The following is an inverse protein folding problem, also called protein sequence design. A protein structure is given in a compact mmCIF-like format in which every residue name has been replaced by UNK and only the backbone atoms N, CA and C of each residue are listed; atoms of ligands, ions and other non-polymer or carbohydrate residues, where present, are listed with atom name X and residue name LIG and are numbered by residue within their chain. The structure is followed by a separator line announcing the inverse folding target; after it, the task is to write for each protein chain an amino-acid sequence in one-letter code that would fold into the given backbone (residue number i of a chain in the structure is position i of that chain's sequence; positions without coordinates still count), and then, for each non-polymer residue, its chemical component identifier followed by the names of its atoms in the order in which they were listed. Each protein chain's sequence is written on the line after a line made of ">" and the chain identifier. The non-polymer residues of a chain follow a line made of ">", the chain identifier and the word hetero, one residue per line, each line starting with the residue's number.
data_IF_537442750578
#
_entry.id   IF_537442750578
#
_cell.length_a   1.000
_cell.length_b   1.000
_cell.length_c   1.000
_cell.angle_alpha   90.00
_cell.angle_beta   90.00
_cell.angle_gamma   90.00
#
_symmetry.space_group_name_H-M   'P 1'
#
loop_
_entity.id
_entity.type
_entity.pdbx_description
1 polymer ?
#
# COMPACT_ATOMS: atom_id res chain seq x y z
N UNK A 1 10.76 10.56 -19.41
CA UNK A 1 9.43 10.27 -19.38
C UNK A 1 8.95 9.14 -18.33
N UNK A 2 9.75 7.71 -18.36
CA UNK A 2 9.27 6.73 -17.75
C UNK A 2 9.56 7.03 -16.14
N UNK A 3 11.22 7.66 -15.91
CA UNK A 3 11.27 7.98 -14.38
C UNK A 3 10.27 9.05 -13.30
N UNK A 4 9.79 9.26 -13.76
CA UNK A 4 8.80 10.60 -13.09
C UNK A 4 7.59 9.77 -13.04
N UNK A 5 6.63 9.15 -13.78
CA UNK A 5 6.05 8.32 -13.72
C UNK A 5 6.28 6.92 -13.00
N UNK A 6 7.11 6.08 -12.85
CA UNK A 6 7.34 5.23 -11.22
C UNK A 6 7.82 5.52 -10.07
N UNK A 7 8.59 7.01 -10.35
CA UNK A 7 8.55 7.86 -8.95
C UNK A 7 7.26 8.56 -8.65
N UNK A 8 6.26 9.00 -8.90
CA UNK A 8 5.19 9.21 -8.75
C UNK A 8 4.72 8.06 -8.40
N UNK A 9 4.45 6.84 -9.04
CA UNK A 9 3.91 5.71 -8.73
C UNK A 9 4.71 5.08 -6.96
N UNK A 10 6.02 5.03 -7.22
CA UNK A 10 6.23 4.23 -5.79
C UNK A 10 6.32 5.90 -4.85
N UNK A 11 5.91 6.96 -4.74
CA UNK A 11 5.44 8.09 -3.92
C UNK A 11 4.17 7.77 -3.33
N UNK A 12 3.23 7.83 -4.36
CA UNK A 12 1.83 7.56 -4.35
C UNK A 12 1.46 6.47 -3.20
N UNK A 13 1.94 5.01 -3.76
CA UNK A 13 1.54 3.68 -3.55
C UNK A 13 2.47 3.65 -2.00
N UNK A 14 3.58 4.00 -1.59
CA UNK A 14 3.76 3.80 -0.37
C UNK A 14 3.89 4.98 0.75
N UNK A 15 4.39 6.19 0.50
CA UNK A 15 4.06 7.00 1.47
C UNK A 15 2.97 8.35 1.32
N UNK A 16 2.77 8.85 0.02
CA UNK A 16 1.47 9.22 0.16
C UNK A 16 0.33 8.57 0.79
N UNK A 17 -0.14 7.46 0.24
CA UNK A 17 -1.37 6.23 1.01
C UNK A 17 -1.35 6.70 2.24
N UNK A 18 -0.45 6.35 3.08
CA UNK A 18 -0.14 6.63 4.58
C UNK A 18 0.06 7.73 5.19
N UNK A 19 0.51 8.39 4.63
CA UNK A 19 0.18 10.40 4.82
C UNK A 19 -0.79 10.91 5.29
N UNK A 20 -1.62 10.82 3.80
CA UNK A 20 -3.20 10.78 4.10
C UNK A 20 -3.94 10.10 5.02
N UNK A 21 -4.09 9.05 5.01
CA UNK A 21 -4.80 8.07 5.90
C UNK A 21 -3.96 8.25 7.53
N UNK A 22 -3.00 8.59 7.91
CA UNK A 22 -2.95 8.62 9.10
C UNK A 22 -3.36 10.13 9.81
N UNK A 23 -3.56 10.86 8.79
CA UNK A 23 -3.76 12.38 8.99
C UNK A 23 -5.21 12.59 9.13
N UNK A 24 -5.81 11.68 8.42
CA UNK A 24 -7.31 11.36 8.77
C UNK A 24 -8.02 10.20 9.80
N UNK A 25 -7.11 9.56 10.17
CA UNK A 25 -7.18 8.87 10.79
C UNK A 25 -6.91 8.79 12.67
N UNK A 26 -5.58 9.56 12.66
CA UNK A 26 -5.48 9.53 14.09
C UNK A 26 -4.22 11.21 13.89
N UNK A 27 -4.22 12.21 12.72
CA UNK A 27 -4.05 13.24 12.82
C UNK A 27 -2.50 13.46 12.85
N UNK A 28 -1.75 12.61 12.39
CA UNK A 28 -0.29 12.93 12.22
C UNK A 28 0.18 13.10 11.23
N UNK A 29 1.04 13.80 11.52
CA UNK A 29 1.52 15.07 9.59
C UNK A 29 2.78 14.55 9.74
N UNK A 30 3.82 13.31 10.20
CA UNK A 30 5.42 13.76 9.93
C UNK A 30 5.19 12.79 8.81
N UNK A 31 5.41 13.30 7.46
CA UNK A 31 5.76 12.69 6.35
C UNK A 31 6.99 11.59 6.12
N UNK A 32 8.28 11.87 6.75
CA UNK A 32 8.67 10.70 7.01
C UNK A 32 8.41 9.84 7.64
N UNK A 33 7.74 9.86 8.93
CA UNK A 33 7.42 8.39 9.57
C UNK A 33 6.45 7.41 8.42
N UNK A 34 4.88 8.17 7.61
CA UNK A 34 4.92 7.90 6.57
C UNK A 34 5.35 7.21 5.77
N UNK A 35 6.64 7.84 4.87
CA UNK A 35 7.36 7.37 4.31
C UNK A 35 8.09 6.06 4.71
N UNK A 36 8.79 6.04 5.82
CA UNK A 36 9.42 4.80 5.67
C UNK A 36 8.17 3.56 6.10
N UNK A 37 7.05 3.77 6.44
CA UNK A 37 6.06 3.13 7.06
C UNK A 37 5.51 2.65 5.56
N UNK A 38 5.01 3.08 4.39
CA UNK A 38 5.20 3.08 3.26
C UNK A 38 6.38 2.06 2.85
N UNK A 39 7.51 2.41 3.06
CA UNK A 39 8.85 1.42 2.67
C UNK A 39 8.58 0.14 2.90
N UNK A 40 8.18 -0.13 4.22
CA UNK A 40 7.86 -1.50 4.68
C UNK A 40 6.62 -2.22 4.27
N UNK A 41 5.76 -1.12 3.87
CA UNK A 41 4.18 -1.90 3.11
C UNK A 41 4.82 -2.43 2.04
N UNK A 42 5.44 -1.89 0.96
CA UNK A 42 6.12 -2.36 -0.41
C UNK A 42 7.04 -3.63 0.11
N UNK A 43 7.66 -3.85 1.14
CA UNK A 43 8.37 -4.84 1.72
C UNK A 43 7.57 -5.73 1.72
N UNK A 44 6.11 -5.62 3.05
CA UNK A 44 5.49 -6.77 2.99
C UNK A 44 4.80 -7.06 2.21
N UNK A 45 4.23 -6.34 0.77
CA UNK A 45 3.63 -6.71 -0.52
C UNK A 45 4.54 -7.83 -1.24
N UNK A 46 5.72 -7.55 -1.63
CA UNK A 46 6.53 -8.25 -2.20
C UNK A 46 6.92 -9.44 -1.68
N UNK A 47 7.41 -9.68 -0.08
CA UNK A 47 6.88 -10.70 0.68
C UNK A 47 6.07 -11.51 0.48
N UNK A 48 4.81 -11.03 1.16
CA UNK A 48 3.70 -11.79 0.68
C UNK A 48 3.27 -12.58 -0.20
N UNK A 49 3.33 -11.32 -1.75
CA UNK A 49 3.17 -12.12 -3.10
C UNK A 49 3.97 -13.10 -3.58
N UNK A 50 4.98 -12.96 -3.16
CA UNK A 50 6.04 -14.23 -3.58
C UNK A 50 6.12 -15.37 -2.66
N UNK A 51 5.26 -15.30 -1.23
CA UNK A 51 4.71 -16.35 -0.60
C UNK A 51 3.51 -17.09 -0.32
N UNK A 52 2.51 -16.50 -1.07
CA UNK A 52 0.90 -16.28 -1.25
C UNK A 52 0.42 -15.65 -2.48
N UNK A 53 1.34 -15.59 -3.38
CA UNK A 53 0.19 -14.52 -4.36
C UNK A 53 -0.48 -16.03 -5.73
N UNK A 54 -0.23 -17.40 -4.81
CA UNK A 54 -0.48 -18.25 -5.53
C UNK A 54 -1.68 -18.57 -5.36
N UNK A 55 -2.01 -18.33 -4.23
CA UNK A 55 -3.69 -18.47 -3.57
C UNK A 55 -4.57 -16.78 -4.01
N UNK A 56 -5.30 -16.97 -4.39
CA UNK A 56 -6.28 -16.41 -4.90
C UNK A 56 -6.86 -15.61 -3.32
N UNK A 57 -6.90 -13.95 -3.25
CA UNK A 57 -7.58 -13.59 -2.38
C UNK A 57 -6.92 -13.86 -1.06
N UNK A 58 -6.47 -14.74 -0.75
CA UNK A 58 -5.42 -14.88 0.98
C UNK A 58 -3.93 -14.35 0.82
N UNK A 59 -3.22 -14.05 -0.47
CA UNK A 59 -2.40 -13.06 -0.30
C UNK A 59 -2.49 -11.49 0.21
N UNK A 60 -3.58 -11.21 -0.64
CA UNK A 60 -3.98 -9.81 -0.07
C UNK A 60 -4.46 -9.75 0.98
N UNK A 61 -5.55 -10.56 1.54
CA UNK A 61 -5.92 -10.58 2.86
C UNK A 61 -4.81 -10.54 3.58
N UNK A 62 -3.74 -11.26 3.74
CA UNK A 62 -2.42 -11.29 4.51
C UNK A 62 -1.99 -10.23 4.39
N UNK A 63 -1.52 -9.79 3.43
CA UNK A 63 -0.90 -8.38 3.16
C UNK A 63 -1.51 -7.27 4.37
N UNK A 64 -2.56 -7.19 3.85
CA UNK A 64 -3.42 -6.23 4.46
C UNK A 64 -3.47 -6.36 6.16
N UNK A 65 -3.51 -7.45 6.71
CA UNK A 65 -3.06 -7.83 7.99
C UNK A 65 -1.88 -7.89 8.97
N UNK A 66 -1.11 -8.59 8.02
CA UNK A 66 0.11 -8.12 8.22
C UNK A 66 0.63 -6.12 8.33
N UNK A 67 0.11 -5.61 6.47
CA UNK A 67 0.60 -4.36 6.95
C UNK A 67 -0.09 -4.00 8.27
N UNK A 68 -1.41 -3.90 8.64
CA UNK A 68 -2.35 -3.19 9.86
C UNK A 68 -1.65 -3.22 10.77
N UNK A 69 -1.12 -4.71 11.54
CA UNK A 69 0.34 -5.07 12.27
C UNK A 69 0.92 -3.87 12.38
N UNK A 70 1.73 -3.80 11.21
CA UNK A 70 3.18 -2.75 11.30
C UNK A 70 2.71 -1.36 11.22
N UNK A 71 1.70 -0.82 11.10
CA UNK A 71 0.95 0.53 10.89
C UNK A 71 0.72 0.74 12.39
N UNK A 72 -0.09 -0.54 12.97
CA UNK A 72 -0.80 -0.61 14.54
C UNK A 72 0.42 -0.28 15.65
N UNK A 73 2.17 -0.72 15.19
CA UNK A 73 3.10 -0.29 15.95
C UNK A 73 3.98 0.82 15.95
N UNK A 74 3.56 1.21 14.76
CA UNK A 74 4.08 2.77 14.29
C UNK A 74 3.08 4.02 14.15
N UNK A 75 2.19 3.88 14.69
CA UNK A 75 0.92 5.27 14.77
C UNK A 75 0.58 4.88 15.89
N UNK A 76 -0.11 6.18 16.83
CA UNK A 76 -0.85 5.91 17.95
C UNK A 76 -2.55 5.54 17.21
N UNK A 77 -3.58 5.19 17.97
CA UNK A 77 -5.18 4.78 17.77
C UNK A 77 -5.10 3.44 18.08
N UNK A 78 -4.19 2.21 18.01
CA UNK A 78 -4.72 1.27 18.31
C UNK A 78 -5.10 0.44 17.01
N UNK A 79 -6.01 -0.98 17.02
CA UNK A 79 -5.97 -1.48 15.69
C UNK A 79 -7.33 -0.33 15.12
N UNK A 80 -8.21 -0.16 15.40
CA UNK A 80 -9.46 0.53 14.38
C UNK A 80 -8.65 1.57 13.47
N UNK A 81 -7.95 2.36 14.33
CA UNK A 81 -7.16 3.44 13.15
C UNK A 81 -6.03 2.81 12.53
N UNK A 82 -5.30 1.85 12.90
CA UNK A 82 -4.09 1.81 12.11
C UNK A 82 -4.96 0.63 10.51
N UNK A 83 -5.90 -0.15 10.76
CA UNK A 83 -7.01 -0.53 9.58
C UNK A 83 -7.44 0.28 9.00
N UNK A 84 -7.94 1.21 9.32
CA UNK A 84 -8.34 2.98 8.26
C UNK A 84 -7.24 3.56 7.50
N UNK A 85 -5.85 3.91 8.45
CA UNK A 85 -4.61 4.35 7.62
C UNK A 85 -4.45 3.13 6.37
N UNK A 86 -4.25 1.85 6.89
CA UNK A 86 -3.96 0.55 5.99
C UNK A 86 -5.26 0.25 4.72
N UNK A 87 -6.15 0.75 5.42
CA UNK A 87 -7.00 0.92 3.92
C UNK A 87 -6.62 1.95 3.30
N UNK A 88 -6.96 3.21 3.51
CA UNK A 88 -6.69 4.17 2.58
C UNK A 88 -5.33 3.97 1.66
N UNK A 89 -4.24 3.62 2.30
CA UNK A 89 -2.99 2.91 1.80
C UNK A 89 -3.31 2.46 0.51
N UNK A 90 -3.92 1.37 0.96
CA UNK A 90 -4.45 -0.01 -0.23
C UNK A 90 -4.92 0.55 -1.36
N UNK A 91 -6.44 1.26 -1.08
CA UNK A 91 -6.77 1.80 -1.67
C UNK A 91 -5.95 3.00 -2.99
N UNK A 92 -5.20 3.83 -2.52
CA UNK A 92 -4.76 4.79 -3.01
C UNK A 92 -3.65 3.95 -3.84
N UNK A 93 -3.02 2.74 -3.71
CA UNK A 93 -2.47 2.23 -4.14
C UNK A 93 -2.95 1.42 -5.03
N UNK A 94 -4.22 0.38 -4.90
CA UNK A 94 -4.57 0.37 -6.17
C UNK A 94 -5.09 1.38 -7.47
N UNK A 95 -5.83 2.71 -6.80
CA UNK A 95 -5.56 3.80 -8.12
C UNK A 95 -4.71 3.98 -8.61
N UNK A 96 -3.69 3.94 -8.02
CA UNK A 96 -2.47 3.89 -8.98
C UNK A 96 -1.63 3.28 -9.96
N UNK A 97 -1.50 1.55 -9.41
CA UNK A 97 -1.74 0.53 -9.94
C UNK A 97 -2.60 0.51 -11.58
N UNK A 98 -3.69 0.52 -10.74
CA UNK A 98 -4.95 0.51 -11.89
C UNK A 98 -4.60 1.81 -13.21
N UNK A 99 -3.84 2.98 -12.48
CA UNK A 99 -3.79 4.40 -13.48
C UNK A 99 -2.56 3.82 -15.00
N UNK A 100 -1.39 3.09 -13.88
CA UNK A 100 -0.52 2.80 -14.60
C UNK A 100 -0.71 1.44 -15.44
N UNK A 101 -1.46 1.24 -15.82
CA UNK A 101 -2.02 -0.30 -16.27
C UNK A 101 -2.69 -0.09 -17.28
N UNK A 102 -3.39 1.25 -17.24
CA UNK A 102 -4.76 1.99 -17.96
C UNK A 102 -3.73 2.40 -19.22
N UNK A 103 -2.30 3.15 -18.56
CA UNK A 103 -1.91 3.77 -19.05
C UNK A 103 -0.68 2.67 -20.33
N UNK A 104 -0.78 1.98 -19.86
CA UNK A 104 0.52 0.37 -20.41
C UNK A 104 1.39 0.20 -19.99
N UNK A 105 2.11 1.09 -18.70
CA UNK A 105 3.34 1.00 -17.67
C UNK A 105 3.00 -0.40 -17.05
N UNK A 106 2.06 -0.66 -16.52
CA UNK A 106 1.44 -1.94 -16.13
C UNK A 106 0.93 -3.23 -16.60
N UNK A 107 1.28 -4.63 -16.19
CA UNK A 107 0.21 -5.65 -16.01
C UNK A 107 -0.60 -5.84 -15.75
N UNK A 108 -2.42 -6.24 -15.21
CA UNK A 108 -2.95 -6.19 -14.51
C UNK A 108 -2.55 -7.93 -13.53
N UNK A 109 -1.93 -8.42 -13.92
CA UNK A 109 -1.01 -9.42 -13.50
C UNK A 109 0.01 -9.11 -11.97
N UNK A 110 0.71 -8.14 -12.45
CA UNK A 110 1.33 -7.69 -10.92
C UNK A 110 0.72 -6.54 -9.86
N UNK A 111 -0.88 -6.30 -10.08
CA UNK A 111 -1.67 -5.93 -9.54
C UNK A 111 -2.26 -6.77 -8.40
N UNK A 112 -2.28 -7.76 -8.51
CA UNK A 112 -2.58 -9.32 -8.00
C UNK A 112 -4.16 -9.28 -8.11
N UNK A 113 -5.17 -8.69 -9.32
CA UNK A 113 -6.43 -9.16 -9.85
C UNK A 113 -5.93 -10.13 -10.10
N UNK A 114 -6.90 -11.49 -9.71
CA UNK A 114 -7.25 -12.43 -10.62
C UNK A 114 -7.87 -12.72 -11.40
N UNK A 115 -7.91 -12.88 -12.83
CA UNK A 115 -9.17 -13.40 -13.73
C UNK A 115 -8.84 -11.79 -15.40
N UNK A 116 -7.99 -11.22 -15.29
CA UNK A 116 -7.54 -10.51 -16.51
C UNK A 116 -6.51 -10.53 -17.32
#
# INVERSE_FOLDING_TARGET
>A
MVFVTTFVASLVTGGLGVYVGARLAVGEEDPINALITGVIGAVVWIVSGALFGWIPLLGQLLVLFVYTWVVNRRYPGGWGDALQISLVAWLVTLLVLSTLAALGFATYRAIGIPFV
#
